data_IF_264923317718
#
_entry.id   IF_264923317718
#
_cell.length_a   1.000
_cell.length_b   1.000
_cell.length_c   1.000
_cell.angle_alpha   90.00
_cell.angle_beta   90.00
_cell.angle_gamma   90.00
#
_symmetry.space_group_name_H-M   'P 1'
#
loop_
_entity.id
_entity.type
_entity.pdbx_description
1 polymer ?
#
# COMPACT_ATOMS: atom_id res chain seq x y z
N UNK A 1 -18.98 5.35 -7.82
CA UNK A 1 -19.45 4.79 -9.10
C UNK A 1 -19.16 3.61 -9.14
N UNK A 2 -18.00 2.54 -8.62
CA UNK A 2 -17.93 1.40 -8.33
C UNK A 2 -18.49 0.80 -7.63
N UNK A 3 -19.29 1.14 -6.36
CA UNK A 3 -19.96 0.97 -5.55
C UNK A 3 -21.48 0.44 -6.33
N UNK A 4 -21.79 1.46 -7.07
CA UNK A 4 -23.37 1.39 -8.11
C UNK A 4 -23.27 0.38 -9.19
N UNK A 5 -22.18 -0.23 -9.90
CA UNK A 5 -21.69 -1.24 -10.35
C UNK A 5 -21.91 -2.53 -10.11
N UNK A 6 -21.37 -2.69 -8.65
CA UNK A 6 -21.22 -3.77 -7.66
C UNK A 6 -23.01 -3.89 -7.19
N UNK A 7 -23.50 -3.16 -6.93
CA UNK A 7 -24.88 -3.04 -6.46
C UNK A 7 -25.84 -3.45 -7.77
N UNK A 8 -25.48 -2.81 -8.68
CA UNK A 8 -25.89 -3.20 -9.73
C UNK A 8 -25.69 -4.66 -10.75
N UNK A 9 -24.69 -5.95 -10.21
CA UNK A 9 -24.25 -6.69 -10.58
C UNK A 9 -23.31 -6.78 -11.38
N UNK A 10 -23.18 -5.59 -12.08
CA UNK A 10 -22.13 -5.14 -13.61
C UNK A 10 -20.88 -5.72 -12.98
N UNK A 11 -20.44 -6.79 -13.01
CA UNK A 11 -19.37 -7.09 -12.47
C UNK A 11 -18.25 -7.00 -13.67
N UNK A 12 -18.40 -6.59 -14.80
CA UNK A 12 -17.47 -6.18 -15.91
C UNK A 12 -17.20 -4.62 -15.43
N UNK A 13 -17.59 -3.90 -15.51
CA UNK A 13 -18.01 -2.42 -15.50
C UNK A 13 -17.20 -2.77 -13.82
N UNK A 14 -17.52 -3.02 -12.84
CA UNK A 14 -16.80 -3.07 -11.57
C UNK A 14 -15.42 -3.01 -11.63
N UNK A 15 -15.10 -4.31 -12.35
CA UNK A 15 -13.51 -4.47 -12.58
C UNK A 15 -13.20 -3.72 -13.39
N UNK A 16 -13.67 -2.99 -14.50
CA UNK A 16 -12.92 -1.94 -15.45
C UNK A 16 -12.68 -0.75 -14.99
N UNK A 17 -13.62 -0.10 -13.67
CA UNK A 17 -13.58 0.91 -12.91
C UNK A 17 -12.78 0.79 -12.00
N UNK A 18 -12.30 -0.54 -11.12
CA UNK A 18 -11.23 -1.09 -9.84
C UNK A 18 -9.59 -0.86 -11.13
N UNK A 19 -9.59 -1.29 -12.40
CA UNK A 19 -8.57 -1.14 -12.88
C UNK A 19 -8.28 0.12 -13.31
N UNK A 20 -9.01 0.89 -13.42
CA UNK A 20 -8.53 2.67 -14.03
C UNK A 20 -8.58 3.18 -12.20
N UNK A 21 -8.89 3.24 -11.60
CA UNK A 21 -8.56 3.49 -10.26
C UNK A 21 -6.92 3.38 -9.86
N UNK A 22 -6.69 1.96 -9.92
CA UNK A 22 -5.55 1.39 -9.29
C UNK A 22 -4.22 2.32 -10.43
N UNK A 23 -4.55 2.54 -11.45
CA UNK A 23 -3.83 2.99 -12.60
C UNK A 23 -3.69 4.66 -12.52
N UNK A 24 -4.51 5.22 -11.46
CA UNK A 24 -4.74 6.73 -11.74
C UNK A 24 -3.60 7.42 -10.71
N UNK A 25 -2.92 8.05 -11.19
CA UNK A 25 -1.98 9.44 -10.73
C UNK A 25 -2.42 9.50 -8.94
N UNK A 26 -3.60 9.98 -8.73
CA UNK A 26 -4.25 10.34 -7.85
C UNK A 26 -4.03 8.78 -6.48
N UNK A 27 -4.29 7.88 -7.03
CA UNK A 27 -4.36 6.78 -5.94
C UNK A 27 -3.16 6.62 -5.55
N UNK A 28 -1.69 6.70 -6.75
CA UNK A 28 -0.86 6.14 -6.27
C UNK A 28 -0.19 7.29 -5.21
N UNK A 29 0.01 8.52 -5.40
CA UNK A 29 0.05 9.49 -4.25
C UNK A 29 -1.10 9.22 -2.78
N UNK A 30 -2.09 8.71 -2.45
CA UNK A 30 -2.73 8.21 -1.51
C UNK A 30 -2.01 7.45 -0.90
N UNK A 31 -1.39 5.82 -1.80
CA UNK A 31 -0.72 5.29 -1.11
C UNK A 31 0.93 5.73 -0.77
N UNK A 32 1.22 6.05 -1.41
CA UNK A 32 2.70 7.43 -1.04
C UNK A 32 2.41 7.96 0.20
N UNK A 33 1.38 8.62 0.47
CA UNK A 33 0.35 9.12 1.53
C UNK A 33 0.49 8.19 3.05
N UNK A 34 -0.64 7.73 2.78
CA UNK A 34 -0.66 6.66 3.55
C UNK A 34 0.97 5.80 4.18
N UNK A 35 1.05 5.37 3.39
CA UNK A 35 2.70 4.65 3.59
C UNK A 35 3.80 5.58 4.69
N UNK A 36 4.18 6.75 3.77
CA UNK A 36 5.29 7.53 4.19
C UNK A 36 4.52 8.98 5.41
N UNK A 37 3.22 9.01 5.15
CA UNK A 37 2.81 10.08 6.41
C UNK A 37 1.76 9.38 7.52
N UNK A 38 0.81 8.72 7.15
CA UNK A 38 0.28 8.40 8.06
C UNK A 38 0.34 7.40 8.81
N UNK A 39 0.73 6.12 8.36
CA UNK A 39 1.19 4.44 8.75
C UNK A 39 2.02 4.75 10.33
N UNK A 40 1.46 4.13 11.27
CA UNK A 40 2.24 3.79 12.74
C UNK A 40 3.47 3.28 12.00
N UNK A 41 3.58 2.24 11.33
CA UNK A 41 4.86 1.99 11.14
C UNK A 41 6.22 2.22 10.37
N UNK A 42 5.52 3.74 10.18
CA UNK A 42 6.22 4.42 9.22
C UNK A 42 7.64 4.95 9.62
N UNK A 43 8.16 4.60 10.87
CA UNK A 43 9.63 5.48 11.33
C UNK A 43 10.54 3.73 11.22
N UNK A 44 9.98 2.52 10.47
CA UNK A 44 10.53 1.43 10.51
C UNK A 44 10.90 1.45 8.97
N UNK A 45 12.48 1.27 8.65
CA UNK A 45 13.09 1.29 7.75
C UNK A 45 13.16 -0.48 7.40
N UNK A 46 12.58 -0.62 5.47
CA UNK A 46 12.79 -1.58 5.02
C UNK A 46 14.59 -2.13 5.23
N UNK A 47 14.82 -2.71 4.08
CA UNK A 47 16.18 -3.11 3.76
C UNK A 47 16.90 -2.31 2.91
N UNK A 48 16.10 -1.38 2.33
CA UNK A 48 16.48 0.29 1.78
C UNK A 48 17.07 1.34 2.79
N UNK A 49 16.90 0.82 4.00
CA UNK A 49 17.13 1.98 5.16
C UNK A 49 16.47 3.38 5.17
N UNK A 50 15.44 3.41 4.08
CA UNK A 50 14.34 4.49 3.85
C UNK A 50 13.42 4.86 4.58
N UNK A 51 12.75 5.80 5.46
CA UNK A 51 11.64 6.07 6.76
C UNK A 51 11.07 7.08 6.32
N UNK A 52 12.16 8.56 6.30
CA UNK A 52 11.57 9.92 6.38
C UNK A 52 11.67 9.64 5.12
N UNK A 53 10.96 9.83 3.75
CA UNK A 53 11.23 10.96 2.59
C UNK A 53 11.28 11.80 2.46
N UNK A 54 11.87 13.40 1.47
CA UNK A 54 11.61 14.60 1.59
C UNK A 54 10.13 14.37 0.64
N UNK A 55 9.73 15.87 0.17
CA UNK A 55 8.95 15.87 -1.32
C UNK A 55 9.65 15.43 -2.42
N UNK A 56 10.71 15.42 -2.83
CA UNK A 56 10.93 14.97 -4.08
C UNK A 56 11.08 13.47 -4.35
N UNK A 57 11.56 12.93 -2.70
CA UNK A 57 11.99 11.70 -3.03
C UNK A 57 10.28 10.91 -2.92
N UNK A 58 9.24 11.37 -3.02
CA UNK A 58 8.09 10.67 -2.86
C UNK A 58 7.50 11.24 -4.18
N UNK A 59 7.58 12.26 -4.85
CA UNK A 59 7.33 12.47 -6.28
C UNK A 59 8.42 11.48 -7.32
N UNK A 60 9.74 10.96 -6.91
CA UNK A 60 10.58 9.92 -7.78
C UNK A 60 9.69 8.64 -7.59
N UNK A 61 9.63 8.48 -5.98
CA UNK A 61 8.39 7.06 -5.79
C UNK A 61 7.56 7.34 -6.67
N UNK A 62 6.38 8.22 -6.71
CA UNK A 62 5.34 7.98 -7.82
C UNK A 62 5.92 7.82 -9.41
N UNK A 63 7.09 8.08 -9.77
CA UNK A 63 7.40 8.15 -11.12
C UNK A 63 7.73 6.19 -10.87
N UNK A 64 8.42 5.94 -10.10
CA UNK A 64 8.71 4.87 -10.20
C UNK A 64 7.96 3.89 -10.42
N UNK A 65 6.84 3.99 -9.42
CA UNK A 65 5.22 2.97 -9.26
C UNK A 65 4.39 3.05 -10.13
N UNK A 66 5.24 4.06 -11.31
CA UNK A 66 4.05 4.14 -12.34
C UNK A 66 4.76 2.67 -13.80
N UNK A 67 6.53 2.72 -13.63
CA UNK A 67 6.69 1.52 -14.06
C UNK A 67 6.09 0.43 -13.60
N UNK A 68 5.99 -0.42 -14.87
CA UNK A 68 5.29 -2.02 -14.73
C UNK A 68 6.82 -2.70 -14.41
N UNK A 69 7.49 -2.61 -14.60
CA UNK A 69 8.73 -4.08 -14.38
C UNK A 69 9.52 -3.17 -12.86
N UNK A 70 9.10 -2.75 -12.12
CA UNK A 70 9.53 -2.71 -10.55
C UNK A 70 9.25 -4.40 -9.86
N UNK A 71 10.56 -4.74 -8.85
CA UNK A 71 10.65 -6.21 -8.49
C UNK A 71 10.09 -6.07 -6.98
N UNK A 72 9.71 -6.64 -6.67
CA UNK A 72 10.08 -6.93 -5.15
C UNK A 72 11.42 -7.33 -4.42
N UNK A 73 11.75 -6.07 -3.79
CA UNK A 73 12.88 -6.38 -2.79
C UNK A 73 12.51 -7.52 -1.52
N UNK A 74 13.65 -8.14 -1.01
CA UNK A 74 13.78 -8.76 -0.06
C UNK A 74 13.18 -8.11 1.22
N UNK A 75 12.40 -8.46 2.27
CA UNK A 75 11.96 -7.92 2.96
C UNK A 75 12.50 -8.20 4.27
N UNK A 76 12.96 -7.59 4.97
CA UNK A 76 13.66 -7.06 6.28
C UNK A 76 13.04 -7.46 7.43
N UNK A 77 14.01 -8.79 8.57
CA UNK A 77 13.40 -9.69 9.45
C UNK A 77 14.04 -9.04 10.83
N UNK A 78 12.50 -8.18 11.42
CA UNK A 78 13.02 -7.91 12.92
C UNK A 78 12.49 -8.97 13.92
N UNK A 79 13.34 -9.62 14.52
CA UNK A 79 13.41 -10.37 15.67
C UNK A 79 12.35 -9.57 16.56
N UNK A 80 11.03 -9.68 17.53
CA UNK A 80 10.34 -9.42 18.49
C UNK A 80 10.24 -10.74 19.41
N UNK A 81 10.86 -10.86 20.48
CA UNK A 81 10.38 -11.44 21.62
C UNK A 81 9.22 -11.88 22.06
N UNK A 82 9.14 -12.89 22.68
CA UNK A 82 7.50 -13.24 23.20
C UNK A 82 7.91 -13.63 24.76
N UNK A 83 7.01 -13.18 25.37
CA UNK A 83 7.36 -13.70 26.82
C UNK A 83 7.36 -15.19 26.96
N UNK A 84 6.96 -16.19 26.43
CA UNK A 84 7.31 -17.73 26.44
C UNK A 84 8.89 -17.62 25.86
N UNK A 85 9.82 -17.01 25.87
CA UNK A 85 11.15 -17.33 24.92
C UNK A 85 11.49 -17.12 23.32
N UNK A 86 10.02 -17.33 22.83
CA UNK A 86 10.35 -17.95 21.38
C UNK A 86 10.43 -16.26 20.51
N UNK A 87 10.53 -16.34 19.53
CA UNK A 87 11.00 -15.17 18.95
C UNK A 87 9.84 -15.12 17.43
N UNK A 88 8.73 -14.05 17.14
CA UNK A 88 8.01 -13.76 16.17
C UNK A 88 9.40 -12.65 15.26
N UNK A 89 8.91 -12.81 14.20
CA UNK A 89 9.60 -12.15 13.02
C UNK A 89 8.87 -11.12 12.26
N UNK A 90 8.75 -9.88 12.50
CA UNK A 90 8.34 -8.99 11.74
C UNK A 90 8.61 -8.85 10.46
N UNK A 91 8.20 -8.61 9.53
CA UNK A 91 8.56 -8.74 8.03
C UNK A 91 8.28 -7.56 7.43
N UNK A 92 9.51 -6.46 7.26
CA UNK A 92 9.13 -5.29 6.60
C UNK A 92 9.49 -5.08 5.75
N UNK A 93 8.53 -4.48 4.61
CA UNK A 93 9.08 -4.64 3.16
C UNK A 93 9.39 -3.12 2.85
N UNK A 94 10.65 -2.88 1.85
CA UNK A 94 10.72 -1.20 1.54
C UNK A 94 9.58 -0.25 1.33
N UNK A 95 9.84 0.64 0.89
CA UNK A 95 8.76 1.41 0.90
C UNK A 95 8.32 1.72 -0.73
N UNK A 96 8.86 1.46 -1.76
CA UNK A 96 8.54 1.54 -2.61
C UNK A 96 7.47 -0.25 -2.48
N UNK A 97 7.87 -1.09 -2.45
CA UNK A 97 6.88 -2.52 -2.12
C UNK A 97 6.13 -2.35 -1.17
N UNK A 98 6.16 -1.68 -0.38
CA UNK A 98 4.48 -1.10 0.77
C UNK A 98 3.82 -0.47 -0.10
N UNK A 99 4.50 0.62 -0.74
CA UNK A 99 3.20 1.58 -1.24
C UNK A 99 2.19 0.72 -2.86
N UNK A 100 3.54 -0.13 -2.93
CA UNK A 100 2.50 -1.12 -4.37
C UNK A 100 1.61 -1.98 -3.57
N UNK A 101 1.64 -2.87 -2.17
CA UNK A 101 0.99 -3.31 -1.69
C UNK A 101 -0.34 -2.77 -1.27
N UNK A 102 -0.42 -1.35 -0.73
CA UNK A 102 -0.70 -0.69 -0.01
C UNK A 102 -1.87 0.19 -1.20
N UNK A 103 -1.33 0.41 -2.74
CA UNK A 103 -2.33 0.89 -3.58
C UNK A 103 -2.86 -0.11 -4.15
N UNK A 104 -2.58 -1.38 -3.82
CA UNK A 104 -3.70 -2.93 -4.48
C UNK A 104 -4.58 -2.78 -2.81
N UNK A 105 -4.27 -2.70 -1.68
CA UNK A 105 -4.84 -2.88 -0.84
C UNK A 105 -5.85 -1.87 -0.53
N UNK A 106 -5.63 -0.51 -0.95
CA UNK A 106 -6.42 0.87 -1.19
C UNK A 106 -7.54 0.47 -2.15
N UNK A 107 -6.63 -0.14 -3.45
CA UNK A 107 -8.23 -0.46 -4.30
C UNK A 107 -9.39 -0.85 -3.97
N UNK A 108 -8.87 -1.70 -2.58
CA UNK A 108 -9.58 -2.68 -1.88
C UNK A 108 -10.31 -2.08 -0.51
N UNK A 109 -9.49 -0.53 0.27
CA UNK A 109 -9.68 -0.35 1.21
C UNK A 109 -11.05 0.88 1.22
N UNK A 110 -10.45 1.87 -0.26
CA UNK A 110 -11.27 2.68 -0.54
C UNK A 110 -13.03 2.14 -1.20
N UNK A 111 -13.09 0.55 -0.99
CA UNK A 111 -14.30 -0.06 -1.48
C UNK A 111 -15.02 -1.15 -0.81
N UNK A 112 -14.29 -1.16 0.56
CA UNK A 112 -14.71 -1.38 1.19
C UNK A 112 -15.88 -0.15 2.39
N UNK A 113 -17.02 0.07 2.28
CA UNK A 113 -17.47 0.96 3.47
C UNK A 113 -16.69 -0.33 4.57
N UNK A 114 -16.25 1.11 5.38
CA UNK A 114 -16.27 0.50 6.42
C UNK A 114 -17.36 -0.18 7.31
N UNK A 115 -17.15 -1.24 7.54
CA UNK A 115 -17.53 -2.12 8.29
C UNK A 115 -17.10 -2.06 9.66
N UNK A 116 -17.32 -0.92 10.49
CA UNK A 116 -17.79 -0.92 11.91
C UNK A 116 -19.01 0.13 11.85
N UNK A 117 -20.07 -0.16 12.08
CA UNK A 117 -20.69 0.00 13.31
C UNK A 117 -22.09 -1.31 12.95
N UNK A 118 -21.96 -1.63 14.22
CA UNK A 118 -22.63 -2.28 14.86
C UNK A 118 -23.90 -3.72 13.87
#
# INVERSE_FOLDING_TARGET
>A
MWVKAVQAGDKRKAMSLQKLILKSRAARFLAIRQVTQLNAGKKTAGIDGKTALTFEERFNLELLLRQKNWYHNKLRLIPIPKKDGSTRYLKVPTVCSYCTSNQESLGIFCLTPTISLS
#
